data_IF_235182747325
#
_entry.id   IF_235182747325
#
_cell.length_a   1.000
_cell.length_b   1.000
_cell.length_c   1.000
_cell.angle_alpha   90.00
_cell.angle_beta   90.00
_cell.angle_gamma   90.00
#
_symmetry.space_group_name_H-M   'P 1'
#
loop_
_entity.id
_entity.type
_entity.pdbx_description
1 polymer ?
#
# COMPACT_ATOMS: atom_id res chain seq x y z
N UNK A 1 -23.38 4.61 -24.38
CA UNK A 1 -23.72 5.24 -25.46
C UNK A 1 -23.23 6.31 -26.04
N UNK A 2 -22.74 5.84 -27.28
CA UNK A 2 -21.90 6.81 -28.68
C UNK A 2 -22.79 7.73 -29.21
N UNK A 3 -23.51 8.68 -28.54
CA UNK A 3 -23.91 9.81 -28.94
C UNK A 3 -23.22 10.23 -30.44
N UNK A 4 -23.84 9.81 -31.88
CA UNK A 4 -23.18 10.58 -33.03
C UNK A 4 -22.57 12.19 -33.21
N UNK A 5 -21.55 12.01 -32.94
CA UNK A 5 -20.61 12.97 -32.50
C UNK A 5 -20.64 14.03 -34.06
N UNK A 6 -21.22 15.39 -33.96
CA UNK A 6 -21.37 16.18 -34.49
C UNK A 6 -19.99 17.27 -34.55
N UNK A 7 -19.76 18.38 -35.54
CA UNK A 7 -18.52 18.91 -35.39
C UNK A 7 -18.04 19.81 -33.46
N UNK A 8 -19.14 19.26 -32.75
CA UNK A 8 -19.01 19.99 -31.67
C UNK A 8 -18.57 19.12 -30.34
N UNK A 9 -18.44 17.88 -30.48
CA UNK A 9 -18.09 16.97 -29.45
C UNK A 9 -17.30 17.47 -28.41
N UNK A 10 -16.78 18.34 -28.65
CA UNK A 10 -16.29 19.28 -27.15
C UNK A 10 -16.96 20.06 -26.73
N UNK A 11 -17.85 21.02 -27.26
CA UNK A 11 -18.65 22.09 -26.99
C UNK A 11 -19.56 21.00 -26.10
N UNK A 12 -19.82 19.99 -26.33
CA UNK A 12 -21.24 19.05 -25.36
C UNK A 12 -20.36 18.35 -24.07
N UNK A 13 -19.47 17.66 -24.58
CA UNK A 13 -18.60 17.54 -23.16
C UNK A 13 -18.11 18.54 -22.38
N UNK A 14 -17.80 19.74 -22.42
CA UNK A 14 -17.54 20.89 -21.75
C UNK A 14 -18.52 21.57 -21.45
N UNK A 15 -19.84 21.45 -21.80
CA UNK A 15 -21.67 21.91 -21.57
C UNK A 15 -21.95 20.84 -20.29
N UNK A 16 -21.83 19.72 -20.78
CA UNK A 16 -22.61 18.46 -19.65
C UNK A 16 -21.37 18.85 -18.32
N UNK A 17 -20.17 18.68 -18.31
CA UNK A 17 -18.62 18.98 -17.11
C UNK A 17 -19.62 20.36 -16.46
N UNK A 18 -19.56 21.30 -17.23
CA UNK A 18 -20.18 22.88 -16.24
C UNK A 18 -21.73 22.64 -15.76
N UNK A 19 -22.74 21.64 -15.94
CA UNK A 19 -23.93 21.11 -15.56
C UNK A 19 -23.60 20.62 -14.35
N UNK A 20 -22.71 19.95 -14.47
CA UNK A 20 -22.25 18.92 -13.06
C UNK A 20 -21.35 19.87 -12.15
N UNK A 21 -21.05 21.05 -12.19
CA UNK A 21 -20.10 21.72 -11.98
C UNK A 21 -21.01 22.67 -10.94
N UNK A 22 -21.66 22.97 -12.00
CA UNK A 22 -22.62 24.10 -11.45
C UNK A 22 -23.96 23.49 -10.45
N UNK A 23 -24.20 22.06 -10.66
CA UNK A 23 -24.76 20.74 -9.66
C UNK A 23 -24.62 21.07 -8.13
N UNK A 24 -23.07 20.65 -8.57
CA UNK A 24 -22.01 20.17 -6.91
C UNK A 24 -21.72 22.01 -6.56
N UNK A 25 -22.18 22.78 -7.35
CA UNK A 25 -21.94 24.26 -6.45
C UNK A 25 -23.11 24.69 -6.13
N UNK A 26 -24.40 24.14 -6.34
CA UNK A 26 -25.65 24.79 -6.02
C UNK A 26 -26.54 24.18 -5.07
N UNK A 27 -25.73 22.81 -4.77
CA UNK A 27 -26.52 22.13 -3.26
C UNK A 27 -25.57 22.41 -1.87
N UNK A 28 -24.58 23.01 -2.41
CA UNK A 28 -23.64 23.66 -1.41
C UNK A 28 -23.72 22.25 0.22
N UNK A 29 -22.98 21.15 -0.14
CA UNK A 29 -22.66 20.03 0.58
C UNK A 29 -21.91 20.74 1.70
N UNK A 30 -22.51 19.94 2.47
CA UNK A 30 -22.36 20.00 4.36
C UNK A 30 -20.27 19.27 4.41
N UNK A 31 -20.12 20.09 5.29
CA UNK A 31 -18.41 19.04 5.47
C UNK A 31 -18.55 18.02 5.17
N UNK A 32 -19.11 16.86 6.43
CA UNK A 32 -19.67 15.51 5.93
C UNK A 32 -19.82 14.60 4.61
N UNK A 33 -20.44 15.52 3.42
CA UNK A 33 -20.80 15.11 2.78
C UNK A 33 -20.06 15.40 1.28
N UNK A 34 -18.79 16.47 1.69
CA UNK A 34 -17.90 16.84 0.84
C UNK A 34 -16.73 16.05 1.10
N UNK A 35 -16.62 15.46 2.73
CA UNK A 35 -15.64 14.08 2.88
C UNK A 35 -15.61 12.92 2.34
N UNK A 36 -17.34 12.80 2.25
CA UNK A 36 -17.38 11.35 1.42
C UNK A 36 -17.14 11.35 -0.27
N UNK A 37 -17.17 12.16 -0.23
CA UNK A 37 -17.30 12.38 -1.87
C UNK A 37 -16.20 12.49 -1.98
N UNK A 38 -15.03 13.50 -1.42
CA UNK A 38 -13.71 13.83 -1.85
C UNK A 38 -12.68 12.33 -1.55
N UNK A 39 -13.47 11.94 -0.74
CA UNK A 39 -12.83 9.92 -0.03
C UNK A 39 -13.22 8.91 -1.78
N UNK A 40 -14.25 9.00 -1.54
CA UNK A 40 -15.20 8.04 -2.67
C UNK A 40 -14.63 8.38 -4.04
N UNK A 41 -14.30 9.81 -4.58
CA UNK A 41 -13.53 9.94 -5.55
C UNK A 41 -12.52 9.07 -5.85
N UNK A 42 -11.38 9.03 -4.71
CA UNK A 42 -10.29 7.95 -4.48
C UNK A 42 -10.60 6.47 -4.89
N UNK A 43 -11.70 6.06 -4.70
CA UNK A 43 -11.86 4.55 -5.10
C UNK A 43 -12.27 4.29 -6.45
N UNK A 44 -12.35 3.16 -7.04
CA UNK A 44 -12.22 2.71 -8.66
C UNK A 44 -13.62 2.83 -8.72
N UNK A 45 -13.80 3.36 -10.35
CA UNK A 45 -15.10 3.62 -11.29
C UNK A 45 -15.63 2.20 -11.19
N UNK A 46 -15.38 0.71 -10.72
CA UNK A 46 -16.48 -0.42 -10.64
C UNK A 46 -16.79 -0.30 -9.02
N UNK A 47 -16.56 0.55 -8.31
CA UNK A 47 -17.19 0.98 -6.89
C UNK A 47 -16.46 0.00 -5.81
N UNK A 48 -17.28 0.86 -4.48
CA UNK A 48 -16.42 -0.39 -3.39
C UNK A 48 -18.07 -0.44 -2.83
N UNK A 49 -17.92 -1.85 -2.32
CA UNK A 49 -18.87 -2.18 -1.03
C UNK A 49 -19.46 -1.07 0.08
N UNK A 50 -20.53 -0.40 -0.09
CA UNK A 50 -20.72 0.34 1.12
C UNK A 50 -20.47 0.15 2.72
N UNK A 51 -20.46 -0.79 3.05
CA UNK A 51 -20.04 -1.21 4.61
C UNK A 51 -18.78 -1.18 4.76
N UNK A 52 -17.81 -1.80 3.41
CA UNK A 52 -16.22 -1.48 3.10
C UNK A 52 -15.94 -0.37 3.52
N UNK A 53 -16.25 0.77 2.13
CA UNK A 53 -15.86 1.75 2.71
C UNK A 53 -16.34 2.79 3.70
N UNK A 54 -17.54 2.82 4.33
CA UNK A 54 -18.23 3.04 5.90
C UNK A 54 -17.08 2.70 6.81
N UNK A 55 -16.43 1.42 6.68
CA UNK A 55 -15.66 1.15 7.62
C UNK A 55 -14.50 1.48 7.37
N UNK A 56 -13.23 1.77 5.93
CA UNK A 56 -12.42 2.39 5.39
C UNK A 56 -12.27 4.43 6.71
N UNK A 57 -13.07 4.62 6.45
CA UNK A 57 -13.99 6.26 6.37
C UNK A 57 -14.17 5.96 7.93
N UNK A 58 -14.48 5.07 8.99
CA UNK A 58 -14.66 5.03 10.32
C UNK A 58 -16.25 5.99 10.26
N UNK A 59 -17.54 5.53 9.37
CA UNK A 59 -18.20 6.20 9.83
C UNK A 59 -19.36 5.72 10.44
N UNK A 60 -20.14 6.63 11.64
CA UNK A 60 -20.55 6.32 12.58
C UNK A 60 -22.05 5.11 12.00
N UNK A 61 -22.94 5.50 10.91
CA UNK A 61 -23.89 5.07 10.10
C UNK A 61 -23.93 5.23 8.49
N UNK A 62 -24.71 5.12 7.96
CA UNK A 62 -24.58 4.95 6.12
C UNK A 62 -25.22 6.61 6.20
N UNK A 63 -26.08 7.55 7.17
CA UNK A 63 -27.26 8.10 6.55
C UNK A 63 -27.11 9.23 5.60
N UNK A 64 -25.83 9.89 5.48
CA UNK A 64 -25.35 11.13 4.92
C UNK A 64 -24.57 9.94 3.25
N UNK A 65 -24.39 9.02 3.45
CA UNK A 65 -24.01 8.25 1.96
C UNK A 65 -25.50 8.06 1.68
N UNK A 66 -26.40 7.49 2.04
CA UNK A 66 -27.61 7.23 1.56
C UNK A 66 -27.96 8.94 1.17
N UNK A 67 -28.36 10.04 1.53
CA UNK A 67 -28.67 11.50 1.92
C UNK A 67 -27.93 11.77 -0.06
N UNK A 68 -26.52 11.28 0.18
CA UNK A 68 -26.05 11.85 -1.53
C UNK A 68 -26.34 10.55 -2.59
N UNK A 69 -26.57 9.86 -2.29
CA UNK A 69 -27.67 8.64 -3.30
C UNK A 69 -28.99 9.30 -3.65
N UNK A 70 -29.69 9.57 -2.68
CA UNK A 70 -30.94 10.43 -2.84
C UNK A 70 -30.63 11.51 -4.11
N UNK A 71 -29.70 12.36 -3.48
CA UNK A 71 -28.92 13.60 -4.30
C UNK A 71 -28.83 13.34 -5.43
N UNK A 72 -28.51 12.26 -5.80
CA UNK A 72 -28.15 11.41 -7.66
C UNK A 72 -26.76 11.86 -7.39
N UNK A 73 -25.64 12.16 -6.14
CA UNK A 73 -24.46 12.17 -6.38
C UNK A 73 -23.48 10.64 -6.33
N UNK A 74 -24.22 9.74 -5.47
CA UNK A 74 -23.64 8.50 -5.35
C UNK A 74 -24.48 7.66 -6.29
N UNK A 75 -24.02 6.63 -6.76
CA UNK A 75 -24.51 5.35 -7.39
C UNK A 75 -24.66 4.70 -6.59
N UNK A 76 -25.68 4.09 -6.10
CA UNK A 76 -25.62 2.41 -5.83
C UNK A 76 -25.90 1.21 -7.00
N UNK A 77 -25.32 0.87 -6.96
CA UNK A 77 -25.02 -0.21 -7.84
C UNK A 77 -25.47 -1.83 -7.25
N UNK A 78 -25.68 -2.86 -8.07
CA UNK A 78 -25.93 -4.46 -7.46
C UNK A 78 -24.87 -4.32 -6.67
N UNK A 79 -25.24 -6.04 -4.97
CA UNK A 79 -24.33 -5.90 -4.18
C UNK A 79 -23.43 -5.14 -3.38
N UNK A 80 -24.62 -4.17 -3.01
CA UNK A 80 -24.22 -3.02 -2.09
C UNK A 80 -23.23 -2.42 -2.54
N UNK A 81 -22.87 -1.47 -3.85
CA UNK A 81 -21.80 -1.00 -4.41
C UNK A 81 -22.05 0.18 -4.56
N UNK A 82 -21.28 1.33 -4.11
CA UNK A 82 -21.14 2.55 -4.44
C UNK A 82 -20.17 3.03 -5.10
N UNK A 83 -20.58 3.84 -5.72
CA UNK A 83 -19.66 4.88 -6.98
C UNK A 83 -19.89 6.34 -7.09
N UNK A 84 -19.07 6.61 -8.12
CA UNK A 84 -19.35 8.19 -8.45
C UNK A 84 -19.44 8.12 -9.41
N UNK A 85 -19.97 8.51 -10.38
CA UNK A 85 -20.03 8.47 -12.01
C UNK A 85 -18.93 9.28 -12.34
N UNK A 86 -18.18 8.45 -13.39
CA UNK A 86 -16.85 9.50 -13.91
C UNK A 86 -16.75 10.93 -14.02
N UNK A 87 -17.54 11.59 -14.30
CA UNK A 87 -17.50 13.01 -14.88
C UNK A 87 -18.04 13.41 -13.18
N UNK A 88 -18.40 12.58 -12.33
CA UNK A 88 -19.04 13.79 -11.09
C UNK A 88 -17.33 13.27 -10.01
N UNK A 89 -16.14 12.28 -10.30
CA UNK A 89 -15.13 11.86 -10.03
C UNK A 89 -14.33 13.30 -10.46
N UNK A 90 -14.48 13.33 -11.66
CA UNK A 90 -13.34 14.06 -12.14
C UNK A 90 -13.72 15.28 -11.28
N UNK A 91 -15.18 16.11 -11.56
CA UNK A 91 -15.59 17.63 -10.57
C UNK A 91 -15.19 17.41 -9.06
N UNK A 92 -15.84 16.46 -8.56
CA UNK A 92 -15.28 16.08 -7.30
C UNK A 92 -13.50 15.71 -6.83
N UNK A 93 -12.74 15.41 -7.86
CA UNK A 93 -11.47 15.76 -7.41
C UNK A 93 -10.72 17.11 -7.47
N UNK A 94 -11.62 17.84 -9.03
CA UNK A 94 -11.10 19.21 -8.92
C UNK A 94 -11.58 20.13 -7.84
N UNK A 95 -12.77 20.14 -7.52
CA UNK A 95 -13.62 20.82 -6.56
C UNK A 95 -12.74 21.04 -4.94
N UNK A 96 -12.89 19.12 -4.38
CA UNK A 96 -12.23 18.73 -2.79
C UNK A 96 -10.69 19.06 -3.23
N UNK A 97 -10.16 18.50 -4.46
CA UNK A 97 -8.73 18.26 -4.02
C UNK A 97 -7.92 17.28 -3.04
N UNK A 98 -8.54 16.10 -3.50
CA UNK A 98 -8.32 15.26 -2.19
C UNK A 98 -6.32 15.15 -2.01
N UNK A 99 -6.34 15.30 -0.90
CA UNK A 99 -4.73 14.99 -0.35
C UNK A 99 -4.52 14.08 0.87
N UNK A 100 -3.35 14.01 1.48
CA UNK A 100 -2.55 13.20 2.09
C UNK A 100 -3.36 13.62 3.66
N UNK A 101 -3.50 14.80 3.88
CA UNK A 101 -3.95 15.51 5.47
C UNK A 101 -5.25 15.02 5.00
N UNK A 102 -5.97 15.68 3.94
CA UNK A 102 -7.93 15.95 3.79
C UNK A 102 -8.53 14.57 3.89
N UNK A 103 -7.82 13.25 3.42
CA UNK A 103 -8.21 12.08 3.39
C UNK A 103 -7.47 10.87 4.26
N UNK A 104 -6.46 11.54 5.05
CA UNK A 104 -5.99 11.12 6.36
C UNK A 104 -6.55 9.43 7.00
N UNK A 105 -8.40 9.39 7.39
CA UNK A 105 -8.86 8.32 7.68
C UNK A 105 -8.85 7.08 6.80
N UNK A 106 -8.73 7.60 5.57
CA UNK A 106 -8.79 6.42 4.65
C UNK A 106 -7.51 5.74 4.45
N UNK A 107 -6.48 6.92 4.11
CA UNK A 107 -4.93 6.40 3.76
C UNK A 107 -4.68 5.13 5.28
N UNK A 108 -4.82 6.28 6.44
CA UNK A 108 -5.00 5.12 7.80
C UNK A 108 -5.53 4.08 7.45
N UNK A 109 -6.55 3.53 7.24
CA UNK A 109 -7.36 2.57 7.27
C UNK A 109 -7.28 1.78 6.51
N UNK A 110 -6.66 1.78 5.21
CA UNK A 110 -5.88 1.16 3.88
C UNK A 110 -4.75 0.46 4.44
N UNK A 111 -3.94 1.87 5.01
CA UNK A 111 -2.50 0.93 5.44
C UNK A 111 -2.66 0.54 6.45
N UNK A 112 -3.27 0.38 7.45
CA UNK A 112 -4.08 -0.54 9.33
C UNK A 112 -4.34 -2.48 8.44
N UNK A 113 -5.10 -1.92 7.15
CA UNK A 113 -5.12 -3.46 6.61
C UNK A 113 -4.32 -4.14 6.03
N UNK A 114 -3.26 -3.37 5.25
CA UNK A 114 -1.90 -3.84 4.92
C UNK A 114 -1.07 -4.28 5.68
N UNK A 115 -0.66 -3.79 6.74
CA UNK A 115 -0.29 -4.34 8.11
C UNK A 115 -0.49 -5.73 8.62
N UNK A 116 -2.16 -5.76 8.82
CA UNK A 116 -2.66 -6.78 9.35
C UNK A 116 -1.92 -8.27 8.37
N UNK A 117 -0.93 -8.69 8.98
CA UNK A 117 -0.62 -9.47 8.04
C UNK A 117 -1.11 -11.04 8.44
N UNK A 118 -1.75 -11.43 7.45
CA UNK A 118 -1.87 -12.89 7.68
C UNK A 118 -3.68 -13.06 7.42
N UNK A 119 -4.39 -12.06 7.79
CA UNK A 119 -5.58 -11.73 6.90
C UNK A 119 -6.11 -11.99 5.85
N UNK A 120 -7.09 -12.92 5.74
CA UNK A 120 -7.43 -13.29 4.03
C UNK A 120 -8.51 -12.04 4.07
N UNK A 121 -8.20 -11.07 3.05
CA UNK A 121 -9.41 -10.21 3.01
C UNK A 121 -9.89 -10.57 1.44
N UNK A 122 -11.30 -11.06 1.75
CA UNK A 122 -12.20 -11.41 0.49
C UNK A 122 -12.29 -10.22 -0.66
N UNK A 123 -11.94 -8.92 -0.10
CA UNK A 123 -11.99 -7.66 -1.27
C UNK A 123 -10.83 -7.29 -1.59
N UNK A 124 -9.84 -7.65 -1.51
CA UNK A 124 -8.28 -7.83 -1.78
C UNK A 124 -8.13 -6.83 -2.94
N UNK A 125 -9.26 -7.05 -4.10
CA UNK A 125 -9.33 -6.52 -5.51
C UNK A 125 -9.74 -5.00 -5.12
N UNK A 126 -10.81 -4.95 -4.51
CA UNK A 126 -11.25 -3.09 -4.28
C UNK A 126 -10.55 -2.10 -3.35
N UNK A 127 -9.45 -2.98 -2.30
CA UNK A 127 -8.42 -2.40 -1.57
C UNK A 127 -7.28 -2.29 -2.49
N UNK A 128 -6.75 -2.78 -3.45
CA UNK A 128 -5.65 -2.88 -4.30
C UNK A 128 -6.22 -1.57 -5.27
N UNK A 129 -7.31 -1.19 -5.92
CA UNK A 129 -7.75 -0.53 -7.28
C UNK A 129 -7.81 0.60 -6.00
N UNK A 130 -8.12 0.90 -4.91
CA UNK A 130 -8.51 1.75 -4.48
C UNK A 130 -7.27 2.47 -3.58
N UNK A 131 -6.45 1.66 -3.23
CA UNK A 131 -4.81 2.00 -2.95
C UNK A 131 -4.18 2.78 -4.32
N UNK A 132 -4.04 2.06 -5.67
CA UNK A 132 -3.67 2.35 -7.18
C UNK A 132 -4.07 4.15 -7.34
N UNK A 133 -6.18 3.77 -6.72
CA UNK A 133 -6.25 5.50 -6.72
C UNK A 133 -5.41 6.15 -6.20
N UNK A 134 -5.63 6.05 -5.33
CA UNK A 134 -4.71 6.69 -3.93
C UNK A 134 -3.81 7.11 -4.57
N UNK A 135 -2.60 6.06 -4.85
CA UNK A 135 -1.29 6.81 -5.40
C UNK A 135 -1.09 7.42 -6.55
N UNK A 136 -2.28 7.44 -7.21
CA UNK A 136 -1.81 8.15 -8.62
C UNK A 136 -2.69 9.55 -8.42
N UNK A 137 -3.53 9.48 -7.67
CA UNK A 137 -4.02 10.95 -7.53
C UNK A 137 -4.63 11.73 -6.56
N UNK A 138 -3.85 11.26 -5.56
CA UNK A 138 -4.23 12.15 -4.14
C UNK A 138 -2.96 13.11 -4.53
N UNK A 139 -2.78 14.30 -3.68
CA UNK A 139 -1.74 15.43 -3.69
C UNK A 139 -1.59 15.20 -2.53
N UNK A 140 0.04 15.55 -2.53
CA UNK A 140 1.38 15.17 -1.48
C UNK A 140 1.17 16.20 -0.96
N UNK A 141 0.50 16.54 0.12
CA UNK A 141 1.03 17.86 1.15
C UNK A 141 1.22 17.06 2.61
N UNK A 142 1.75 15.95 2.75
CA UNK A 142 2.68 15.31 3.94
C UNK A 142 3.01 14.49 3.33
N UNK A 143 4.38 14.76 2.72
CA UNK A 143 5.57 13.72 2.50
C UNK A 143 5.89 12.48 3.85
N UNK A 144 6.31 12.86 4.64
CA UNK A 144 6.40 11.83 5.53
C UNK A 144 5.48 10.60 5.88
N UNK A 145 4.22 11.21 5.72
CA UNK A 145 3.05 10.30 5.82
C UNK A 145 2.62 9.43 4.75
N UNK A 146 3.29 10.06 3.37
CA UNK A 146 2.56 9.59 2.27
C UNK A 146 3.86 8.76 1.66
N UNK A 147 5.11 8.75 2.34
CA UNK A 147 6.46 8.06 2.21
C UNK A 147 6.03 6.60 2.88
N UNK A 148 5.33 6.95 4.12
CA UNK A 148 5.18 5.70 4.95
C UNK A 148 4.11 4.84 4.67
N UNK A 149 2.57 5.27 3.71
CA UNK A 149 1.81 4.67 3.04
C UNK A 149 2.62 3.99 2.26
N UNK A 150 3.27 4.41 1.77
CA UNK A 150 3.72 3.60 -0.22
C UNK A 150 4.72 2.42 0.66
N UNK A 151 5.34 2.85 1.55
CA UNK A 151 6.33 1.38 1.95
C UNK A 151 5.66 0.36 3.11
N UNK A 152 4.63 1.30 3.53
CA UNK A 152 3.39 0.03 4.49
C UNK A 152 2.45 -0.90 3.42
N UNK A 153 2.07 -0.45 2.37
CA UNK A 153 1.12 -1.04 1.16
C UNK A 153 2.10 -2.16 0.35
N UNK A 154 3.17 -1.90 0.57
CA UNK A 154 4.14 -2.47 -0.70
C UNK A 154 4.41 -4.51 -0.18
N UNK A 155 4.63 -4.72 1.33
CA UNK A 155 4.85 -5.86 1.35
C UNK A 155 3.84 -6.97 1.17
N UNK A 156 2.26 -6.20 1.64
CA UNK A 156 0.88 -6.48 1.69
C UNK A 156 0.36 -7.01 0.28
N UNK A 157 0.83 -6.23 -1.15
CA UNK A 157 1.09 -6.41 -2.30
C UNK A 157 1.66 -7.45 -2.99
N UNK A 158 3.24 -7.59 -2.35
CA UNK A 158 3.83 -8.78 -2.17
C UNK A 158 3.49 -9.80 -2.32
N UNK A 159 2.91 -10.02 -1.05
CA UNK A 159 2.21 -11.05 -0.16
C UNK A 159 0.92 -11.51 -1.40
N UNK A 160 0.05 -11.27 -1.97
CA UNK A 160 -0.74 -11.23 -2.60
C UNK A 160 -0.35 -11.18 -4.37
N UNK A 161 1.22 -10.99 -4.64
CA UNK A 161 1.48 -11.52 -5.97
C UNK A 161 1.20 -10.23 -6.91
N UNK A 162 0.59 -8.95 -6.33
CA UNK A 162 -0.17 -8.08 -7.07
C UNK A 162 0.65 -7.54 -7.88
N UNK A 163 1.74 -7.49 -9.10
CA UNK A 163 2.57 -7.38 -9.55
C UNK A 163 2.88 -5.61 -10.28
N UNK A 164 1.23 -5.27 -10.19
CA UNK A 164 1.23 -4.22 -11.29
C UNK A 164 1.04 -2.92 -9.71
N UNK A 165 0.55 -3.38 -8.65
CA UNK A 165 0.50 -2.15 -7.35
C UNK A 165 2.37 -2.32 -7.05
N UNK A 166 2.64 -3.06 -7.32
CA UNK A 166 3.80 -2.98 -6.60
C UNK A 166 5.18 -2.37 -7.79
N UNK A 167 4.61 -2.68 -9.27
CA UNK A 167 5.36 -1.65 -9.77
C UNK A 167 4.91 0.20 -9.85
N UNK A 168 4.11 -0.23 -9.32
CA UNK A 168 3.14 1.61 -9.05
C UNK A 168 3.87 2.11 -8.04
N UNK A 169 3.96 1.71 -6.95
CA UNK A 169 4.71 1.66 -5.37
C UNK A 169 6.18 2.52 -5.88
N UNK A 170 6.83 1.29 -6.23
CA UNK A 170 8.66 1.27 -6.56
C UNK A 170 8.78 2.60 -7.66
N UNK A 171 7.84 2.90 -8.73
CA UNK A 171 7.94 3.88 -9.60
C UNK A 171 7.84 5.01 -8.73
N UNK A 172 6.66 5.34 -8.10
CA UNK A 172 6.37 5.89 -7.15
C UNK A 172 7.18 6.50 -5.92
N UNK A 173 8.27 5.61 -4.94
CA UNK A 173 9.02 5.63 -4.42
C UNK A 173 10.34 6.16 -5.28
N UNK A 174 11.01 6.02 -6.54
CA UNK A 174 11.51 6.06 -6.87
C UNK A 174 11.62 7.40 -7.80
N UNK A 175 10.36 7.89 -7.99
CA UNK A 175 10.45 9.47 -8.20
C UNK A 175 10.72 10.59 -7.63
N UNK A 176 10.07 10.01 -6.03
CA UNK A 176 10.07 11.26 -4.77
C UNK A 176 11.49 11.06 -4.37
N UNK A 177 12.20 9.78 -4.00
CA UNK A 177 13.54 9.80 -3.70
C UNK A 177 14.68 10.27 -4.37
N UNK A 178 13.99 10.67 -5.78
CA UNK A 178 15.35 11.61 -6.54
C UNK A 178 15.69 12.83 -5.60
N UNK A 179 14.89 13.01 -5.34
CA UNK A 179 15.16 13.94 -4.83
C UNK A 179 15.82 14.14 -3.24
N UNK A 180 17.09 14.29 -2.96
CA UNK A 180 17.85 14.16 -1.89
C UNK A 180 17.44 14.42 -0.71
N UNK A 181 16.79 15.64 -0.59
CA UNK A 181 15.48 16.15 0.39
C UNK A 181 14.88 15.53 1.03
N UNK A 182 14.17 14.30 0.12
CA UNK A 182 12.89 14.19 0.80
C UNK A 182 13.76 12.69 0.90
N UNK A 183 12.68 11.76 1.94
CA UNK A 183 13.18 10.44 2.61
C UNK A 183 14.89 10.92 3.17
N UNK A 184 15.12 9.37 3.55
CA UNK A 184 16.29 9.23 4.53
C UNK A 184 17.04 8.12 3.98
N UNK A 185 18.42 7.67 4.26
CA UNK A 185 19.01 6.58 3.46
C UNK A 185 18.33 4.94 4.17
N UNK A 186 17.47 4.99 5.26
CA UNK A 186 16.69 3.83 4.93
C UNK A 186 15.43 3.87 3.98
N UNK A 187 15.07 4.64 3.71
CA UNK A 187 13.76 4.83 2.65
C UNK A 187 14.40 4.08 1.21
N UNK A 188 15.75 5.11 0.81
CA UNK A 188 16.37 4.22 -0.22
C UNK A 188 17.09 2.94 -0.48
N UNK A 189 17.39 2.70 0.93
CA UNK A 189 17.76 0.96 1.33
C UNK A 189 16.80 0.25 0.75
N UNK A 190 15.49 0.35 1.42
CA UNK A 190 14.14 0.26 1.44
C UNK A 190 13.63 0.19 0.11
N UNK A 191 13.39 0.85 -0.56
CA UNK A 191 13.41 1.16 -2.39
C UNK A 191 14.15 0.22 -3.05
N UNK A 192 15.31 0.38 -2.64
CA UNK A 192 16.50 -0.74 -3.26
C UNK A 192 16.10 -2.04 -3.09
N UNK A 193 15.92 -2.64 -1.52
CA UNK A 193 15.16 -4.03 -1.35
C UNK A 193 14.12 -4.34 -2.37
N UNK A 194 12.80 -3.56 -2.42
CA UNK A 194 12.02 -3.87 -3.37
C UNK A 194 11.83 -3.63 -4.81
N UNK A 195 12.87 -2.99 -5.53
CA UNK A 195 13.48 -3.32 -6.66
C UNK A 195 14.20 -4.86 -6.98
N UNK A 196 15.22 -5.11 -5.65
CA UNK A 196 15.23 -6.86 -5.91
C UNK A 196 14.65 -7.27 -5.94
N UNK A 197 13.27 -7.51 -5.02
CA UNK A 197 12.10 -8.44 -4.88
C UNK A 197 11.53 -8.57 -6.28
N UNK A 198 11.06 -7.67 -6.92
CA UNK A 198 10.87 -7.78 -8.14
C UNK A 198 11.62 -7.84 -9.65
N UNK A 199 12.54 -7.80 -9.28
CA UNK A 199 14.11 -8.22 -9.84
C UNK A 199 13.96 -9.36 -10.50
N UNK A 200 13.78 -10.10 -11.97
CA UNK A 200 13.98 -11.23 -12.48
C UNK A 200 14.97 -12.14 -12.52
N UNK A 201 16.16 -11.19 -12.31
CA UNK A 201 17.64 -12.25 -12.52
C UNK A 201 17.80 -12.10 -11.07
N UNK A 202 18.50 -13.52 -10.74
CA UNK A 202 18.12 -13.57 -9.72
C UNK A 202 19.91 -13.08 -9.05
N UNK A 203 20.70 -13.39 -10.01
CA UNK A 203 21.95 -12.45 -9.48
C UNK A 203 22.32 -10.91 -9.33
N UNK A 204 20.90 -10.23 -10.45
CA UNK A 204 21.08 -8.67 -9.80
C UNK A 204 20.41 -8.66 -8.65
N UNK A 205 18.94 -9.89 -8.25
CA UNK A 205 18.57 -9.06 -6.82
C UNK A 205 19.17 -9.07 -6.31
N UNK A 206 19.73 -10.34 -6.03
CA UNK A 206 20.92 -10.46 -4.74
C UNK A 206 22.12 -9.38 -4.68
N UNK A 207 22.77 -9.20 -6.02
CA UNK A 207 23.38 -7.61 -5.83
C UNK A 207 22.94 -6.69 -5.61
N UNK A 208 21.70 -6.08 -5.82
CA UNK A 208 21.07 -4.89 -5.34
C UNK A 208 20.26 -4.89 -3.51
N UNK A 209 20.42 -6.02 -3.31
CA UNK A 209 19.96 -6.50 -2.14
C UNK A 209 21.13 -6.35 -1.07
N UNK A 210 21.88 -6.77 -1.33
CA UNK A 210 23.49 -6.57 -0.51
C UNK A 210 24.09 -5.00 -0.72
N UNK A 211 23.60 -4.19 -1.97
CA UNK A 211 23.42 -2.73 -2.07
C UNK A 211 22.75 -2.21 -0.88
N UNK A 212 21.74 -2.75 -0.76
CA UNK A 212 20.56 -2.44 -0.16
C UNK A 212 20.88 -2.22 1.61
N UNK A 213 21.43 -3.22 2.11
CA UNK A 213 21.99 -3.52 3.09
C UNK A 213 23.70 -2.67 2.97
N UNK A 214 24.00 -2.71 2.47
CA UNK A 214 25.50 -1.28 2.72
C UNK A 214 25.21 -0.24 2.65
N UNK A 215 24.53 0.46 1.92
CA UNK A 215 23.62 1.48 2.38
C UNK A 215 22.91 2.46 3.67
N UNK A 216 22.90 1.53 4.85
CA UNK A 216 23.00 1.92 6.31
C UNK A 216 24.41 1.33 7.10
N UNK A 217 25.29 2.77 7.01
CA UNK A 217 26.39 2.32 7.67
C UNK A 217 26.45 2.08 8.89
N UNK A 218 25.38 2.28 10.21
CA UNK A 218 25.59 1.47 11.14
C UNK A 218 24.29 1.42 11.96
N UNK A 219 24.17 0.28 12.43
CA UNK A 219 22.85 -0.23 12.87
C UNK A 219 22.65 0.30 14.43
N UNK A 220 21.42 1.06 14.54
CA UNK A 220 20.30 1.54 15.80
C UNK A 220 19.35 1.07 15.67
N UNK A 221 19.15 1.15 16.83
CA UNK A 221 17.69 1.04 17.35
C UNK A 221 16.42 1.45 16.43
N UNK A 222 16.27 2.45 15.91
CA UNK A 222 15.83 2.74 14.72
C UNK A 222 15.48 2.04 13.36
N UNK A 223 16.91 1.73 13.13
CA UNK A 223 16.95 1.16 11.46
C UNK A 223 17.30 -0.67 11.96
N UNK A 224 17.35 -0.63 13.32
CA UNK A 224 17.62 -2.24 13.02
C UNK A 224 16.44 -3.74 12.91
N UNK A 225 15.35 -3.20 12.86
CA UNK A 225 13.77 -4.06 11.67
C UNK A 225 14.39 -3.78 10.53
N UNK A 226 14.72 -3.13 9.80
CA UNK A 226 14.47 -3.00 8.41
C UNK A 226 15.97 -3.57 8.19
N UNK A 227 17.13 -3.40 8.77
CA UNK A 227 17.98 -4.23 8.66
C UNK A 227 18.45 -5.44 8.77
N UNK A 228 17.24 -6.23 9.81
CA UNK A 228 16.77 -7.64 9.96
C UNK A 228 16.32 -8.15 8.93
N UNK A 229 15.25 -7.28 8.10
CA UNK A 229 14.42 -7.35 7.12
C UNK A 229 15.27 -7.96 5.61
N UNK A 230 16.13 -6.35 5.51
CA UNK A 230 17.02 -6.67 4.50
C UNK A 230 17.91 -7.67 4.39
N UNK A 231 18.33 -8.55 5.69
CA UNK A 231 19.08 -10.14 5.48
C UNK A 231 18.44 -10.92 5.54
N UNK A 232 17.05 -11.11 5.70
CA UNK A 232 16.09 -12.01 5.84
C UNK A 232 15.76 -12.27 4.62
N UNK A 233 15.74 -11.17 3.85
CA UNK A 233 15.10 -11.05 2.49
C UNK A 233 16.14 -11.73 1.33
N UNK A 234 17.70 -11.23 2.18
CA UNK A 234 18.74 -11.48 0.98
C UNK A 234 18.75 -13.17 1.55
N UNK A 235 18.98 -13.58 2.79
CA UNK A 235 18.55 -15.14 3.02
C UNK A 235 17.71 -15.61 1.67
N UNK A 236 16.30 -15.17 1.58
CA UNK A 236 15.34 -15.66 0.86
C UNK A 236 15.52 -15.97 -0.14
N UNK A 237 16.23 -14.67 -1.02
CA UNK A 237 16.79 -15.08 -2.07
C UNK A 237 17.65 -15.90 -2.81
N UNK A 238 18.94 -16.26 -1.62
CA UNK A 238 19.58 -17.37 -1.40
C UNK A 238 19.17 -18.89 -1.43
N UNK A 239 18.03 -18.78 -0.70
CA UNK A 239 17.24 -20.19 -0.38
C UNK A 239 16.91 -20.37 -2.08
N UNK A 240 16.03 -19.34 -2.55
CA UNK A 240 15.66 -19.79 -3.59
C UNK A 240 16.55 -19.94 -4.92
N UNK A 241 17.69 -19.73 -5.10
CA UNK A 241 19.03 -20.02 -5.29
C UNK A 241 19.47 -21.42 -5.50
N UNK A 242 19.28 -22.58 -4.05
CA UNK A 242 19.85 -23.72 -3.59
C UNK A 242 20.82 -23.18 -3.01
N UNK A 243 21.10 -21.87 -2.64
CA UNK A 243 22.65 -21.61 -1.95
C UNK A 243 22.05 -21.88 -0.77
N UNK A 244 21.99 -22.87 0.13
CA UNK A 244 21.11 -23.02 1.51
C UNK A 244 21.62 -22.45 2.61
N UNK A 245 23.71 -22.60 2.37
CA UNK A 245 24.34 -22.17 3.40
C UNK A 245 24.27 -20.67 3.59
N UNK A 246 24.30 -19.83 2.36
CA UNK A 246 24.05 -18.77 2.34
C UNK A 246 23.09 -18.07 2.50
N UNK A 247 22.24 -19.05 2.44
CA UNK A 247 20.81 -18.53 2.85
C UNK A 247 20.89 -18.45 4.76
N UNK A 248 21.14 -19.45 5.30
CA UNK A 248 21.13 -19.66 6.42
C UNK A 248 21.82 -18.29 7.52
N UNK A 249 23.28 -18.45 6.51
CA UNK A 249 24.23 -17.20 7.31
C UNK A 249 23.50 -15.69 7.50
N UNK A 250 22.91 -15.63 6.54
CA UNK A 250 21.81 -14.52 6.42
C UNK A 250 20.70 -14.42 7.50
N UNK A 251 20.27 -15.47 7.25
CA UNK A 251 18.84 -15.12 8.15
C UNK A 251 19.77 -15.13 9.85
N UNK A 252 20.39 -16.02 10.09
CA UNK A 252 21.21 -15.93 11.40
C UNK A 252 21.60 -14.72 11.69
N UNK A 253 22.11 -14.21 10.51
CA UNK A 253 22.52 -12.10 10.78
C UNK A 253 20.95 -11.25 11.25
N UNK A 254 20.05 -11.54 10.49
CA UNK A 254 18.82 -10.94 11.08
C UNK A 254 17.84 -11.39 12.19
N UNK A 255 18.48 -13.26 13.02
CA UNK A 255 18.08 -13.02 13.84
C UNK A 255 18.71 -12.81 14.68
N UNK A 256 19.94 -12.11 14.57
CA UNK A 256 20.88 -11.46 15.88
C UNK A 256 20.68 -10.49 16.08
N UNK A 257 19.87 -9.82 14.95
CA UNK A 257 19.67 -8.49 15.33
C UNK A 257 17.87 -8.58 16.15
N UNK A 258 17.50 -9.31 15.92
CA UNK A 258 15.92 -9.48 16.57
C UNK A 258 16.65 -9.33 17.85
N UNK A 259 17.34 -10.58 18.50
CA UNK A 259 17.68 -10.86 19.71
C UNK A 259 18.48 -9.69 20.63
N UNK A 260 19.23 -8.94 19.71
CA UNK A 260 19.86 -7.68 20.79
C UNK A 260 18.88 -6.53 20.48
N UNK A 261 18.15 -6.41 19.81
CA UNK A 261 17.78 -5.07 19.87
C UNK A 261 15.83 -5.72 20.68
N UNK A 262 15.64 -6.63 20.77
CA UNK A 262 14.16 -7.09 21.73
C UNK A 262 13.36 -7.04 20.86
N UNK A 263 13.18 -6.95 19.23
CA UNK A 263 12.65 -7.18 17.89
C UNK A 263 11.20 -8.30 18.10
N UNK A 264 11.46 -9.24 18.96
CA UNK A 264 10.82 -10.65 18.60
C UNK A 264 9.08 -10.71 18.40
N UNK A 265 8.35 -9.24 19.25
CA UNK A 265 7.17 -9.30 18.93
C UNK A 265 6.70 -8.43 18.14
N UNK A 266 7.37 -7.57 16.89
CA UNK A 266 7.41 -7.67 15.59
C UNK A 266 6.70 -8.58 14.77
N UNK A 267 5.51 -8.61 14.41
CA UNK A 267 5.35 -9.41 13.01
C UNK A 267 5.90 -9.88 11.95
N UNK A 268 6.97 -8.80 11.58
CA UNK A 268 8.09 -9.39 10.83
C UNK A 268 9.14 -9.65 11.18
N UNK A 269 9.67 -9.85 12.60
CA UNK A 269 10.62 -10.53 13.24
C UNK A 269 9.82 -11.99 13.34
N UNK A 270 8.29 -12.15 13.86
CA UNK A 270 8.24 -13.60 13.44
C UNK A 270 7.55 -14.71 12.52
N UNK A 271 7.92 -14.04 11.47
CA UNK A 271 7.66 -14.29 9.81
C UNK A 271 9.00 -14.93 9.76
N UNK A 272 10.53 -13.87 10.19
CA UNK A 272 12.09 -14.51 9.85
C UNK A 272 12.39 -15.64 10.65
N UNK A 273 11.94 -15.82 11.89
CA UNK A 273 12.47 -16.51 12.60
C UNK A 273 11.57 -18.01 12.15
N UNK A 274 10.39 -17.68 11.83
CA UNK A 274 9.18 -18.83 11.05
C UNK A 274 10.33 -19.13 10.08
N UNK A 275 10.51 -18.35 9.13
CA UNK A 275 11.60 -18.76 7.69
C UNK A 275 12.51 -19.56 8.27
N UNK A 276 13.46 -18.86 9.04
CA UNK A 276 14.51 -19.46 9.33
C UNK A 276 14.64 -20.90 9.87
N UNK A 277 13.49 -21.19 10.71
CA UNK A 277 13.10 -22.92 11.37
C UNK A 277 12.69 -23.47 10.08
N UNK A 278 11.94 -22.81 9.19
CA UNK A 278 11.70 -23.96 7.88
C UNK A 278 13.14 -24.27 6.82
N UNK A 279 14.17 -23.21 7.10
CA UNK A 279 15.33 -23.46 6.69
C UNK A 279 15.95 -24.26 7.16
N UNK A 280 15.95 -24.61 8.29
CA UNK A 280 17.24 -25.34 9.00
C UNK A 280 16.02 -27.05 8.69
N UNK A 281 15.15 -27.11 9.02
CA UNK A 281 14.20 -27.86 8.42
C UNK A 281 14.72 -28.82 7.19
N UNK A 282 14.68 -27.75 6.13
CA UNK A 282 14.73 -28.33 4.47
C UNK A 282 16.43 -28.44 4.77
N UNK A 283 17.38 -27.69 5.72
CA UNK A 283 18.62 -28.62 5.50
C UNK A 283 18.96 -30.12 6.54
N UNK A 284 17.82 -30.76 7.09
CA UNK A 284 17.44 -31.96 8.02
C UNK A 284 18.09 -31.13 9.54
N UNK A 285 17.88 -30.32 9.75
CA UNK A 285 18.34 -29.62 11.32
C UNK A 285 16.61 -29.13 11.79
N UNK A 286 15.63 -30.08 12.10
CA UNK A 286 14.74 -29.74 12.11
C UNK A 286 14.42 -29.67 13.80
N UNK A 287 15.43 -30.10 14.68
CA UNK A 287 15.42 -29.87 15.92
C UNK A 287 15.66 -28.43 16.33
N UNK A 288 16.83 -27.91 15.54
CA UNK A 288 17.49 -26.37 15.99
C UNK A 288 16.30 -25.06 15.33
N UNK A 289 15.97 -26.18 14.26
CA UNK A 289 14.52 -25.07 14.24
C UNK A 289 13.41 -24.40 15.08
N UNK A 290 12.74 -25.70 15.65
CA UNK A 290 11.79 -25.99 16.46
C UNK A 290 12.66 -25.05 17.85
N UNK A 291 13.77 -25.18 18.11
CA UNK A 291 14.45 -23.93 19.45
C UNK A 291 14.03 -23.17 18.77
N UNK A 292 14.37 -22.54 17.66
CA UNK A 292 13.89 -21.13 17.23
C UNK A 292 12.62 -20.58 17.44
N UNK A 293 12.16 -21.80 16.68
CA UNK A 293 10.37 -21.26 17.12
C UNK A 293 10.14 -21.25 18.59
N UNK A 294 10.35 -21.75 19.55
CA UNK A 294 10.55 -22.06 21.17
C UNK A 294 11.18 -20.20 21.75
N UNK A 295 11.18 -19.67 21.16
CA UNK A 295 11.61 -18.25 21.74
C UNK A 295 10.57 -17.30 21.43
N UNK A 296 9.56 -17.69 20.08
CA UNK A 296 8.25 -16.86 20.11
C UNK A 296 7.86 -17.07 21.39
N UNK A 297 7.35 -18.22 21.68
CA UNK A 297 6.47 -18.09 23.00
C UNK A 297 7.26 -17.93 24.45
N UNK A 298 7.76 -17.23 24.53
CA UNK A 298 8.74 -16.33 25.62
C UNK A 298 8.32 -14.87 25.83
#
# INVERSE_FOLDING_TARGET
>A
DTIGISKDGKSRKATYYDHIHTLFSLYQLSEAETDIMRNLALASFSGVQNRLFANWLKLRDMNTVNDLIEKGFIKAMEGRMIALHPMMQEVTMEETKPSVQTCHTLLESLQQICLRHGEEVSYYKQLFQTIEFVINQIENDDMPVYLRFLEDVFPYMENYRYYQGMELVINKLSDLLKDKAVGSIADRALLLSYQAAYEKKPDKAIKMQKDAIAMIPKMTSENALLLSNLYANLGGMYKMNGKLELAKENMEQAIRIIDEYGLAYYHDSIVQITNYAVLLTDMGQPDVGLSALRKLCR
#
